data_IF_061024879225
#
_entry.id   IF_061024879225
#
_cell.length_a   1.000
_cell.length_b   1.000
_cell.length_c   1.000
_cell.angle_alpha   90.00
_cell.angle_beta   90.00
_cell.angle_gamma   90.00
#
_symmetry.space_group_name_H-M   'P 1'
#
loop_
_entity.id
_entity.type
_entity.pdbx_description
1 polymer ?
#
# COMPACT_ATOMS: atom_id res chain seq x y z
N UNK A 1 55.88 59.19 31.86
CA UNK A 1 56.27 58.43 32.78
C UNK A 1 55.92 57.10 32.41
N UNK A 2 56.99 56.43 32.54
CA UNK A 2 57.31 54.79 32.36
C UNK A 2 56.49 54.00 31.20
N UNK A 3 56.95 53.31 30.26
CA UNK A 3 58.07 52.47 29.85
C UNK A 3 57.48 50.61 29.81
N UNK A 4 57.53 50.30 28.91
CA UNK A 4 57.92 49.20 28.59
C UNK A 4 57.52 47.45 28.63
N UNK A 5 57.37 47.34 27.58
CA UNK A 5 57.76 45.48 27.49
C UNK A 5 56.74 44.06 27.98
N UNK A 6 56.06 44.22 26.69
CA UNK A 6 55.71 42.62 26.64
C UNK A 6 56.50 41.36 26.53
N UNK A 7 57.07 40.50 27.31
CA UNK A 7 57.35 39.29 27.25
C UNK A 7 57.65 38.79 28.97
N UNK A 8 56.53 38.45 29.02
CA UNK A 8 56.29 36.59 30.44
C UNK A 8 55.12 36.48 30.41
N UNK A 9 54.64 35.31 29.94
CA UNK A 9 53.03 34.71 29.88
C UNK A 9 53.19 33.17 29.68
N UNK A 10 53.94 32.69 28.65
CA UNK A 10 54.37 31.28 28.38
C UNK A 10 55.28 30.72 29.82
N UNK A 11 54.38 29.72 30.74
CA UNK A 11 54.96 28.91 30.83
C UNK A 11 53.59 28.46 32.29
N UNK A 12 52.85 28.97 32.62
CA UNK A 12 51.83 28.64 33.48
C UNK A 12 50.83 27.96 33.60
N UNK A 13 50.41 27.63 32.18
CA UNK A 13 48.75 26.89 31.83
C UNK A 13 48.55 25.83 31.86
N UNK A 14 49.93 24.34 31.70
CA UNK A 14 49.62 22.96 31.50
C UNK A 14 50.13 22.61 32.94
N UNK A 15 50.04 23.43 33.90
CA UNK A 15 50.14 22.49 35.31
C UNK A 15 48.95 22.55 36.21
N UNK A 16 47.21 22.94 35.48
CA UNK A 16 45.88 22.90 36.13
C UNK A 16 45.17 21.98 35.88
N UNK A 17 45.81 21.09 34.52
CA UNK A 17 44.86 19.79 34.26
C UNK A 17 45.47 18.36 34.89
N UNK A 18 46.21 18.11 35.35
CA UNK A 18 46.39 17.23 36.11
C UNK A 18 46.41 17.07 37.63
N UNK A 19 45.54 17.87 38.17
CA UNK A 19 45.04 17.48 39.49
C UNK A 19 44.06 17.57 40.47
N UNK A 20 43.35 17.21 39.52
CA UNK A 20 41.51 16.50 39.93
C UNK A 20 41.45 15.16 40.08
N UNK A 21 42.59 14.07 40.36
CA UNK A 21 42.56 12.75 39.75
C UNK A 21 41.91 12.04 40.81
N UNK A 22 41.11 11.99 42.03
CA UNK A 22 40.22 10.98 42.87
C UNK A 22 39.12 10.90 43.33
N UNK A 23 37.92 12.01 42.20
CA UNK A 23 36.80 12.25 42.72
C UNK A 23 35.59 11.82 42.26
N UNK A 24 36.18 11.60 40.74
CA UNK A 24 34.92 10.91 39.68
C UNK A 24 34.55 9.36 39.22
N UNK A 25 36.06 8.58 40.14
CA UNK A 25 35.73 7.46 39.89
C UNK A 25 34.92 6.17 40.92
N UNK A 26 33.87 7.09 41.89
CA UNK A 26 32.89 6.13 42.96
C UNK A 26 31.68 6.64 42.81
N UNK A 27 30.97 6.92 42.01
CA UNK A 27 29.49 7.03 41.13
C UNK A 27 29.34 6.13 39.79
N UNK A 28 30.16 4.95 39.93
CA UNK A 28 29.49 4.06 38.89
C UNK A 28 29.91 2.30 39.14
N UNK A 29 29.51 2.16 40.12
CA UNK A 29 30.17 1.09 40.95
C UNK A 29 28.75 -0.04 41.20
N UNK A 30 27.95 0.27 40.89
CA UNK A 30 26.35 -0.76 40.94
C UNK A 30 25.36 -0.87 40.13
N UNK A 31 25.67 -0.73 38.49
CA UNK A 31 24.48 -1.03 37.59
C UNK A 31 24.90 -0.95 36.54
N UNK A 32 25.64 -2.31 36.56
CA UNK A 32 26.38 -3.31 35.08
C UNK A 32 26.95 -4.37 35.83
N UNK A 33 26.51 -5.28 36.39
CA UNK A 33 26.44 -6.55 36.48
C UNK A 33 25.03 -7.16 36.39
N UNK A 34 25.08 -7.42 35.40
CA UNK A 34 23.64 -9.11 34.90
C UNK A 34 23.67 -8.61 33.06
N UNK A 35 23.85 -8.19 32.39
CA UNK A 35 24.40 -8.92 30.88
C UNK A 35 25.70 -9.42 30.15
N UNK A 36 26.07 -10.37 31.01
CA UNK A 36 27.36 -10.84 30.15
C UNK A 36 27.30 -12.03 30.21
N UNK A 37 26.99 -13.58 29.63
CA UNK A 37 26.78 -15.13 29.50
C UNK A 37 25.98 -15.17 28.63
N UNK A 38 26.23 -15.66 27.11
CA UNK A 38 27.84 -16.63 27.51
C UNK A 38 28.17 -16.28 25.79
N UNK A 39 29.37 -15.85 25.56
CA UNK A 39 30.70 -16.19 24.59
C UNK A 39 31.54 -16.87 25.17
N UNK A 40 31.73 -18.21 24.78
CA UNK A 40 32.82 -18.90 24.85
C UNK A 40 32.33 -20.14 24.55
N UNK A 41 32.23 -20.61 22.82
CA UNK A 41 32.64 -21.84 22.13
C UNK A 41 31.71 -21.56 21.09
N UNK A 42 32.68 -20.84 19.69
CA UNK A 42 33.41 -21.72 18.85
C UNK A 42 34.64 -20.56 18.04
N UNK A 43 35.36 -20.30 18.75
CA UNK A 43 37.15 -20.45 17.92
C UNK A 43 37.18 -21.41 16.67
N UNK A 44 37.68 -21.09 15.56
CA UNK A 44 38.22 -22.20 14.60
C UNK A 44 36.94 -22.64 13.79
N UNK A 45 36.79 -21.76 12.66
CA UNK A 45 36.89 -21.57 11.22
C UNK A 45 35.94 -20.16 9.84
N UNK A 46 36.46 -19.17 10.67
CA UNK A 46 36.15 -18.02 9.17
C UNK A 46 37.14 -17.46 9.00
N UNK A 47 39.01 -18.51 9.09
CA UNK A 47 40.29 -17.74 8.73
C UNK A 47 40.32 -18.76 7.28
N UNK A 48 40.39 -17.77 5.99
CA UNK A 48 40.75 -18.25 5.10
C UNK A 48 39.76 -18.76 3.95
N UNK A 49 38.89 -17.14 3.58
CA UNK A 49 38.41 -17.36 2.32
C UNK A 49 37.77 -16.26 1.69
N UNK A 50 38.02 -14.82 2.28
CA UNK A 50 38.45 -13.43 1.61
C UNK A 50 39.24 -13.22 0.64
N UNK A 51 39.53 -14.50 -0.30
CA UNK A 51 41.05 -14.37 -0.93
C UNK A 51 40.17 -14.92 -2.31
N UNK A 52 39.35 -15.32 -2.57
CA UNK A 52 39.18 -16.04 -4.11
C UNK A 52 37.54 -15.89 -4.09
N UNK A 53 37.39 -14.78 -4.04
CA UNK A 53 35.66 -14.24 -5.65
C UNK A 53 36.23 -12.70 -5.80
N UNK A 54 37.49 -12.11 -6.80
CA UNK A 54 37.65 -11.20 -7.65
C UNK A 54 37.63 -11.21 -9.11
N UNK A 55 36.97 -13.18 -8.84
CA UNK A 55 37.12 -13.19 -10.69
C UNK A 55 35.93 -14.15 -11.09
N UNK A 56 35.17 -13.77 -11.23
CA UNK A 56 33.45 -13.58 -11.72
C UNK A 56 32.72 -13.08 -10.83
N UNK A 57 32.37 -11.68 -11.20
CA UNK A 57 31.37 -10.26 -10.66
C UNK A 57 29.90 -11.05 -10.66
N UNK A 58 29.59 -11.70 -9.74
CA UNK A 58 28.41 -12.37 -9.33
C UNK A 58 27.10 -10.68 -8.44
N UNK A 59 26.46 -10.52 -9.14
CA UNK A 59 25.53 -9.08 -7.92
C UNK A 59 25.34 -9.64 -6.65
N UNK A 60 25.22 -8.58 -5.36
CA UNK A 60 25.01 -8.33 -4.59
C UNK A 60 23.45 -8.99 -3.56
N UNK A 61 22.49 -8.86 -4.84
CA UNK A 61 20.96 -9.05 -4.61
C UNK A 61 20.88 -10.91 -4.44
N UNK A 62 21.44 -11.98 -5.44
CA UNK A 62 21.29 -13.22 -5.11
C UNK A 62 21.74 -13.89 -3.78
N UNK A 63 22.65 -13.23 -3.45
CA UNK A 63 23.67 -13.88 -2.23
C UNK A 63 22.76 -13.52 -0.86
N UNK A 64 21.88 -12.35 -0.72
CA UNK A 64 20.92 -12.05 0.19
C UNK A 64 19.71 -12.64 0.23
N UNK A 65 19.43 -13.22 -0.75
CA UNK A 65 18.28 -13.81 -1.21
C UNK A 65 18.21 -15.28 -0.42
N UNK A 66 19.30 -15.77 -1.49
CA UNK A 66 19.52 -17.28 -0.88
C UNK A 66 19.60 -17.51 0.55
N UNK A 67 20.66 -16.50 1.51
CA UNK A 67 20.56 -16.24 2.61
C UNK A 67 19.55 -16.24 3.87
N UNK A 68 18.98 -15.40 3.21
CA UNK A 68 17.07 -15.19 3.81
C UNK A 68 16.69 -16.77 3.53
N UNK A 69 16.01 -16.97 2.49
CA UNK A 69 15.92 -18.43 2.49
C UNK A 69 15.85 -19.78 3.38
N UNK A 70 17.28 -19.57 3.49
CA UNK A 70 18.34 -20.57 4.50
C UNK A 70 17.83 -20.36 5.93
N UNK A 71 17.80 -19.22 6.15
CA UNK A 71 17.49 -18.96 7.77
C UNK A 71 15.95 -19.07 7.88
N UNK A 72 15.06 -18.79 6.94
CA UNK A 72 13.50 -18.88 7.26
C UNK A 72 13.05 -20.25 7.04
N UNK A 73 14.06 -21.25 6.37
CA UNK A 73 13.88 -23.11 6.16
C UNK A 73 14.58 -23.35 7.70
N UNK A 74 15.75 -22.67 8.20
CA UNK A 74 16.55 -23.66 9.53
C UNK A 74 15.50 -23.15 10.50
N UNK A 75 14.84 -21.74 10.71
CA UNK A 75 14.26 -21.08 11.75
C UNK A 75 12.85 -21.61 12.14
N UNK A 76 12.13 -22.43 10.69
CA UNK A 76 11.28 -23.07 10.77
C UNK A 76 11.52 -24.46 11.55
N UNK A 77 12.79 -25.24 11.13
CA UNK A 77 13.08 -26.70 11.35
C UNK A 77 13.22 -26.24 12.73
N UNK A 78 13.59 -25.10 13.18
CA UNK A 78 13.56 -25.14 14.85
C UNK A 78 12.25 -25.09 15.73
N UNK A 79 11.85 -23.82 15.37
CA UNK A 79 10.37 -24.34 15.86
C UNK A 79 9.64 -25.86 15.86
N UNK A 80 9.60 -26.26 14.75
CA UNK A 80 9.13 -27.84 14.61
C UNK A 80 9.49 -28.62 15.51
N UNK A 81 10.67 -28.36 15.65
CA UNK A 81 11.71 -29.39 16.75
C UNK A 81 11.59 -29.33 18.52
N UNK A 82 10.93 -28.20 18.99
CA UNK A 82 10.48 -27.35 19.83
C UNK A 82 8.87 -28.21 20.67
N UNK A 83 9.17 -29.60 20.29
CA UNK A 83 7.45 -30.05 21.00
C UNK A 83 7.02 -29.61 22.64
N UNK A 84 6.13 -28.91 22.90
CA UNK A 84 5.39 -28.61 23.94
C UNK A 84 5.15 -27.35 24.94
N UNK A 85 5.15 -26.46 24.54
CA UNK A 85 5.17 -25.41 25.30
C UNK A 85 3.96 -23.71 24.86
N UNK A 86 2.98 -23.71 25.36
CA UNK A 86 1.90 -22.50 25.46
C UNK A 86 2.63 -21.54 24.41
N UNK A 87 1.29 -21.47 23.40
CA UNK A 87 1.55 -20.18 22.22
C UNK A 87 1.22 -19.03 22.91
N UNK A 88 2.07 -18.44 23.25
CA UNK A 88 1.62 -16.81 24.10
C UNK A 88 1.31 -15.92 22.85
N UNK A 89 0.44 -15.77 22.72
CA UNK A 89 -0.10 -14.69 21.48
C UNK A 89 0.62 -13.46 22.18
N UNK A 90 2.23 -13.22 20.91
CA UNK A 90 2.83 -11.96 20.69
C UNK A 90 1.89 -11.03 20.38
N UNK A 91 1.39 -10.20 21.21
CA UNK A 91 0.57 -8.77 20.79
C UNK A 91 1.31 -8.31 19.66
N UNK A 92 0.53 -8.48 18.36
CA UNK A 92 0.46 -7.65 17.19
C UNK A 92 0.93 -6.36 17.63
N UNK A 93 1.72 -6.17 16.98
CA UNK A 93 2.78 -4.54 17.31
C UNK A 93 1.67 -3.90 15.65
N UNK A 94 0.43 -3.42 15.83
CA UNK A 94 0.06 -2.44 14.71
C UNK A 94 1.56 -0.96 15.34
N UNK A 95 2.16 -1.00 14.34
CA UNK A 95 2.87 0.36 14.36
C UNK A 95 2.00 1.38 13.73
N UNK A 96 1.09 1.79 14.67
CA UNK A 96 0.51 3.04 14.59
C UNK A 96 1.82 3.81 14.10
N UNK A 97 2.32 4.02 12.64
CA UNK A 97 3.42 5.54 12.43
C UNK A 97 2.17 6.45 12.87
N UNK A 98 2.48 7.07 14.00
CA UNK A 98 1.79 8.57 14.18
C UNK A 98 2.80 9.32 13.64
N UNK A 99 2.78 9.70 12.09
CA UNK A 99 3.71 10.51 11.29
C UNK A 99 3.38 12.30 12.08
N UNK A 100 4.41 12.93 12.43
CA UNK A 100 4.21 14.10 13.14
C UNK A 100 3.76 14.74 11.89
N UNK A 101 2.64 16.30 11.97
CA UNK A 101 2.83 17.03 10.99
C UNK A 101 3.68 17.86 10.34
N UNK A 102 4.40 17.69 11.05
CA UNK A 102 6.15 18.12 10.54
C UNK A 102 6.98 17.23 9.55
N UNK A 103 6.76 16.18 9.98
CA UNK A 103 7.37 14.83 9.01
C UNK A 103 6.01 14.98 7.88
N UNK A 104 5.45 14.92 8.06
CA UNK A 104 4.15 14.95 6.51
C UNK A 104 4.59 16.05 5.90
N UNK A 105 4.96 17.33 6.10
CA UNK A 105 4.98 18.72 5.67
C UNK A 105 6.58 18.65 4.70
N UNK A 106 7.69 17.46 5.65
CA UNK A 106 8.79 17.94 5.12
C UNK A 106 8.39 16.81 3.67
N UNK A 107 8.04 15.80 3.85
CA UNK A 107 7.82 14.77 2.76
C UNK A 107 7.23 15.68 1.66
N UNK A 108 6.26 16.05 2.33
CA UNK A 108 5.17 17.34 1.07
C UNK A 108 6.45 18.27 0.34
N UNK A 109 7.43 18.34 1.15
CA UNK A 109 8.35 19.57 0.39
C UNK A 109 9.50 18.85 -0.22
N UNK A 110 9.75 17.75 -0.07
CA UNK A 110 10.22 17.12 -0.71
C UNK A 110 9.94 16.52 -2.42
N UNK A 111 8.46 16.06 -2.33
CA UNK A 111 8.08 15.97 -3.24
C UNK A 111 8.01 17.12 -4.50
N UNK A 112 7.78 18.73 -4.02
CA UNK A 112 7.62 19.72 -4.44
C UNK A 112 8.76 19.87 -5.06
N UNK A 113 10.51 19.46 -4.47
CA UNK A 113 11.37 19.63 -4.67
C UNK A 113 12.08 19.23 -6.12
N UNK A 114 11.45 17.69 -5.77
CA UNK A 114 11.39 17.01 -7.17
C UNK A 114 11.08 17.44 -8.46
N UNK A 115 9.44 17.91 -7.97
CA UNK A 115 8.68 18.39 -8.99
C UNK A 115 9.53 19.50 -10.01
N UNK A 116 9.92 20.42 -8.94
CA UNK A 116 10.67 21.34 -9.83
C UNK A 116 12.28 21.00 -10.73
N UNK A 117 12.24 19.43 -10.39
CA UNK A 117 13.53 19.35 -11.04
C UNK A 117 13.05 18.75 -12.75
N UNK A 118 14.35 19.65 -13.58
CA UNK A 118 13.40 19.66 -15.06
C UNK A 118 14.09 18.07 -15.53
N UNK A 119 14.75 17.35 -14.84
CA UNK A 119 16.01 16.15 -14.87
C UNK A 119 14.43 14.90 -14.93
N UNK A 120 13.92 14.98 -14.02
CA UNK A 120 12.65 14.17 -13.38
C UNK A 120 12.19 13.87 -15.17
N UNK A 121 12.18 12.08 -15.25
CA UNK A 121 11.26 12.04 -16.32
C UNK A 121 10.15 10.99 -15.78
N UNK A 122 8.63 11.47 -15.26
CA UNK A 122 7.66 11.22 -15.01
C UNK A 122 7.76 9.17 -15.65
N UNK A 123 8.38 8.74 -15.48
CA UNK A 123 7.71 6.80 -16.00
C UNK A 123 5.96 6.68 -15.93
N UNK A 124 6.02 6.19 -15.60
CA UNK A 124 4.19 5.26 -14.83
C UNK A 124 3.98 6.08 -13.52
N UNK A 125 2.69 6.07 -13.62
CA UNK A 125 1.71 6.52 -12.91
C UNK A 125 2.49 6.06 -11.10
N UNK A 126 3.32 6.39 -9.88
CA UNK A 126 3.71 5.71 -9.14
C UNK A 126 2.87 5.20 -8.32
N UNK A 127 1.07 4.84 -8.31
CA UNK A 127 0.52 4.50 -7.97
C UNK A 127 -0.01 3.00 -8.19
N UNK A 128 0.32 2.96 -9.63
CA UNK A 128 -0.41 1.81 -10.99
C UNK A 128 -0.01 0.67 -10.53
N UNK A 129 1.29 0.88 -9.92
CA UNK A 129 1.74 -0.86 -8.90
C UNK A 129 1.26 -1.22 -7.38
N UNK A 130 1.11 -0.16 -6.97
CA UNK A 130 0.02 -0.70 -5.82
C UNK A 130 -1.41 -0.79 -5.89
N UNK A 131 -2.15 -0.16 -7.17
CA UNK A 131 -3.07 -0.37 -7.48
C UNK A 131 -3.22 -1.82 -7.84
N UNK A 132 -2.50 -2.16 -8.29
CA UNK A 132 -2.31 -3.34 -9.10
C UNK A 132 -2.72 -4.68 -7.93
N UNK A 133 -1.66 -4.44 -6.82
CA UNK A 133 -2.12 -5.51 -5.38
C UNK A 133 -3.26 -5.09 -4.59
N UNK A 134 -3.96 -4.34 -5.13
CA UNK A 134 -5.28 -4.14 -4.46
C UNK A 134 -6.82 -4.43 -4.96
N UNK A 135 -6.07 -4.79 -6.72
CA UNK A 135 -7.26 -5.26 -7.46
C UNK A 135 -7.54 -7.07 -7.63
N UNK A 136 -8.93 -7.24 -7.71
CA UNK A 136 -9.08 -8.91 -7.60
C UNK A 136 -8.93 -8.72 -9.09
N UNK A 137 -9.23 -10.48 -9.83
CA UNK A 137 -9.42 -10.40 -10.90
C UNK A 137 -10.23 -10.33 -11.65
N UNK A 138 -11.84 -9.87 -11.08
CA UNK A 138 -13.19 -10.09 -11.81
C UNK A 138 -13.02 -8.21 -11.81
N UNK A 139 -12.53 -7.52 -11.32
CA UNK A 139 -12.37 -6.56 -11.01
C UNK A 139 -11.65 -5.89 -12.12
N UNK A 140 -10.17 -6.16 -12.39
CA UNK A 140 -9.82 -6.31 -13.75
C UNK A 140 -10.42 -6.06 -15.20
N UNK A 141 -11.53 -7.85 -15.06
CA UNK A 141 -12.12 -7.89 -16.05
C UNK A 141 -13.46 -6.63 -16.34
N UNK A 142 -13.88 -5.95 -15.31
CA UNK A 142 -15.06 -4.80 -15.04
C UNK A 142 -13.75 -3.58 -16.00
N UNK A 143 -12.76 -3.43 -15.43
CA UNK A 143 -12.10 -1.99 -16.02
C UNK A 143 -12.33 -2.46 -17.48
N UNK A 144 -11.53 -3.29 -18.24
CA UNK A 144 -11.23 -4.05 -19.23
C UNK A 144 -12.79 -3.73 -20.15
N UNK A 145 -13.68 -4.02 -19.74
CA UNK A 145 -14.98 -4.07 -20.11
C UNK A 145 -15.34 -2.34 -20.21
N UNK A 146 -15.01 -1.89 -19.30
CA UNK A 146 -15.26 -0.29 -19.34
C UNK A 146 -14.82 0.35 -20.47
N UNK A 147 -13.02 -0.33 -20.27
CA UNK A 147 -12.21 0.40 -21.47
C UNK A 147 -12.54 0.15 -22.31
N UNK A 148 -13.28 -1.09 -23.32
CA UNK A 148 -13.35 -1.39 -24.70
C UNK A 148 -14.76 -0.71 -24.96
N UNK A 149 -15.79 -0.82 -23.99
CA UNK A 149 -17.33 -0.73 -24.41
C UNK A 149 -17.67 0.08 -24.03
N UNK A 150 -16.96 1.42 -23.34
CA UNK A 150 -17.59 2.30 -22.31
C UNK A 150 -17.85 2.33 -21.34
N UNK A 151 -18.94 3.45 -21.00
CA UNK A 151 -19.66 3.57 -19.54
C UNK A 151 -20.68 2.08 -19.80
N UNK A 152 -21.35 1.72 -18.64
CA UNK A 152 -22.06 1.05 -18.52
C UNK A 152 -23.26 1.28 -17.77
N UNK A 153 -24.50 0.86 -18.01
CA UNK A 153 -25.82 1.35 -17.47
C UNK A 153 -26.26 0.66 -16.09
N UNK A 154 -26.53 1.86 -15.09
CA UNK A 154 -27.20 1.24 -13.66
C UNK A 154 -28.56 1.82 -13.59
N UNK A 155 -29.04 0.46 -12.62
CA UNK A 155 -30.44 1.63 -11.89
C UNK A 155 -30.33 1.19 -10.66
N UNK A 156 -31.28 2.44 -10.37
CA UNK A 156 -31.84 2.52 -9.01
C UNK A 156 -33.11 2.21 -9.21
N UNK A 157 -33.68 1.33 -7.90
CA UNK A 157 -34.97 1.16 -7.73
C UNK A 157 -35.46 2.07 -6.68
N UNK A 158 -36.57 2.60 -6.55
CA UNK A 158 -37.00 3.52 -5.39
C UNK A 158 -38.41 3.46 -4.90
N UNK A 159 -39.30 3.67 -3.95
CA UNK A 159 -40.25 3.79 -3.43
C UNK A 159 -41.03 4.47 -4.46
N UNK A 160 -42.69 4.50 -4.88
CA UNK A 160 -43.16 5.69 -5.49
C UNK A 160 -43.87 6.46 -4.18
N UNK A 161 -43.61 7.50 -4.13
CA UNK A 161 -44.72 8.63 -3.31
C UNK A 161 -45.19 9.43 -4.23
N UNK A 162 -46.44 9.92 -3.94
CA UNK A 162 -47.31 11.13 -4.40
C UNK A 162 -46.13 12.48 -5.25
N UNK A 163 -46.31 13.00 -6.26
CA UNK A 163 -44.96 13.87 -6.15
C UNK A 163 -43.70 13.42 -5.94
N UNK A 164 -43.45 12.33 -5.65
CA UNK A 164 -41.77 12.11 -5.28
C UNK A 164 -41.33 12.39 -3.91
N UNK A 165 -41.96 12.95 -3.09
CA UNK A 165 -41.24 13.28 -1.89
C UNK A 165 -41.66 12.76 -0.83
N UNK A 166 -40.49 11.86 -0.70
CA UNK A 166 -40.14 11.23 0.43
C UNK A 166 -40.10 9.50 -0.16
N UNK A 167 -39.46 9.07 -1.23
CA UNK A 167 -38.84 7.93 -2.36
C UNK A 167 -37.91 7.51 -1.84
N UNK A 168 -37.66 6.78 -1.23
CA UNK A 168 -36.69 5.72 -0.29
C UNK A 168 -35.98 5.15 -1.34
N UNK A 169 -34.68 5.26 -1.67
CA UNK A 169 -33.86 3.68 -2.25
C UNK A 169 -34.19 2.65 -1.58
N UNK A 170 -34.26 1.50 -2.75
CA UNK A 170 -34.90 0.50 -1.94
C UNK A 170 -33.99 -0.30 -2.63
N UNK A 171 -32.96 -0.45 -4.34
CA UNK A 171 -31.44 -1.18 -4.47
C UNK A 171 -31.26 0.00 -5.19
N UNK A 172 -29.93 -0.07 -5.22
CA UNK A 172 -28.76 0.70 -5.65
C UNK A 172 -27.93 0.28 -6.83
N UNK A 173 -27.40 0.73 -7.57
CA UNK A 173 -26.53 0.46 -8.74
C UNK A 173 -26.82 -0.94 -9.08
N UNK A 174 -28.18 -1.64 -9.44
CA UNK A 174 -28.34 -2.76 -10.59
C UNK A 174 -28.11 -2.67 -11.52
N UNK A 175 -27.03 -3.71 -12.13
CA UNK A 175 -26.04 -3.69 -13.21
C UNK A 175 -25.95 -4.89 -13.89
N UNK A 176 -25.60 -4.81 -14.86
CA UNK A 176 -24.97 -6.21 -15.67
C UNK A 176 -23.68 -6.78 -15.92
N UNK A 177 -22.87 -5.61 -15.38
CA UNK A 177 -21.56 -5.31 -16.04
C UNK A 177 -20.76 -6.43 -14.88
N UNK A 178 -21.10 -6.89 -14.00
CA UNK A 178 -20.12 -8.43 -13.50
C UNK A 178 -20.83 -9.58 -14.58
N UNK A 179 -22.13 -10.09 -15.20
CA UNK A 179 -22.13 -11.16 -15.93
C UNK A 179 -21.33 -10.28 -17.26
N UNK A 180 -21.79 -9.06 -17.48
CA UNK A 180 -21.20 -8.81 -19.19
C UNK A 180 -19.76 -8.49 -19.09
N UNK A 181 -18.88 -8.07 -17.92
CA UNK A 181 -17.15 -8.51 -17.92
C UNK A 181 -16.92 -10.33 -17.85
N UNK A 182 -17.75 -11.59 -17.33
CA UNK A 182 -17.36 -12.24 -17.01
C UNK A 182 -16.74 -12.55 -15.58
N UNK A 183 -17.52 -11.84 -14.59
CA UNK A 183 -17.04 -12.32 -13.09
C UNK A 183 -17.31 -13.35 -13.31
N UNK A 184 -16.31 -13.73 -12.13
CA UNK A 184 -16.83 -15.27 -11.70
C UNK A 184 -17.54 -15.34 -10.41
N UNK A 185 -17.50 -14.32 -9.86
CA UNK A 185 -18.35 -14.26 -8.80
C UNK A 185 -19.31 -13.04 -9.10
N UNK A 186 -20.23 -12.98 -9.47
CA UNK A 186 -21.22 -11.78 -10.06
C UNK A 186 -22.01 -11.08 -9.13
N UNK A 187 -22.27 -12.11 -7.89
CA UNK A 187 -22.98 -11.63 -6.79
C UNK A 187 -21.65 -10.65 -5.89
N UNK A 188 -20.80 -10.69 -6.31
CA UNK A 188 -19.63 -9.73 -5.94
C UNK A 188 -19.37 -8.36 -6.41
N UNK A 189 -20.17 -8.32 -7.42
CA UNK A 189 -20.22 -6.76 -8.28
C UNK A 189 -20.00 -6.13 -7.26
N UNK A 190 -21.33 -5.46 -6.67
CA UNK A 190 -21.35 -4.60 -5.50
C UNK A 190 -19.58 -3.86 -4.83
N UNK A 191 -19.31 -5.11 -4.51
CA UNK A 191 -18.11 -4.86 -3.12
C UNK A 191 -17.08 -4.77 -4.46
N UNK A 192 -16.81 -5.45 -5.72
CA UNK A 192 -15.81 -4.74 -6.61
C UNK A 192 -16.14 -3.45 -7.07
N UNK A 193 -17.19 -2.84 -7.71
CA UNK A 193 -17.22 -1.64 -7.80
C UNK A 193 -16.88 -0.61 -6.57
N UNK A 194 -17.58 -0.82 -5.68
CA UNK A 194 -16.96 0.20 -4.43
C UNK A 194 -15.41 0.06 -4.14
N UNK A 195 -14.54 -1.22 -4.63
CA UNK A 195 -13.37 -0.77 -4.42
C UNK A 195 -12.82 -0.16 -5.63
N UNK A 196 -13.38 -0.26 -6.84
CA UNK A 196 -12.68 0.14 -7.74
C UNK A 196 -13.32 2.12 -8.09
N UNK A 197 -14.47 2.50 -6.61
CA UNK A 197 -14.69 3.32 -6.72
C UNK A 197 -13.54 4.32 -5.25
N UNK A 198 -13.06 3.18 -4.54
CA UNK A 198 -12.32 3.84 -3.47
C UNK A 198 -11.25 4.17 -4.26
N UNK A 199 -10.59 2.96 -5.32
CA UNK A 199 -8.92 3.19 -6.03
C UNK A 199 -9.29 4.49 -6.97
N UNK A 200 -10.35 5.54 -7.15
CA UNK A 200 -10.41 6.45 -7.89
C UNK A 200 -10.89 5.93 -9.63
N UNK A 201 -10.69 4.61 -9.78
CA UNK A 201 -10.78 4.33 -10.87
C UNK A 201 -12.27 4.54 -12.14
N UNK A 202 -13.05 4.51 -11.04
CA UNK A 202 -14.59 4.04 -11.51
C UNK A 202 -15.34 5.35 -10.81
N UNK A 203 -16.35 6.33 -11.19
CA UNK A 203 -17.20 7.23 -10.95
C UNK A 203 -18.54 6.55 -11.88
N UNK A 204 -19.84 6.96 -10.75
CA UNK A 204 -20.88 6.82 -11.10
C UNK A 204 -21.55 8.31 -11.61
N UNK A 205 -22.68 8.24 -12.16
CA UNK A 205 -22.72 9.40 -13.24
C UNK A 205 -24.84 9.21 -12.99
N UNK A 206 -25.45 10.17 -13.07
CA UNK A 206 -26.83 10.28 -13.60
C UNK A 206 -26.86 10.54 -14.85
N UNK A 207 -25.63 11.06 -15.38
CA UNK A 207 -26.01 10.46 -16.86
C UNK A 207 -26.29 9.50 -17.96
N UNK A 208 -27.47 9.37 -18.52
CA UNK A 208 -27.69 8.36 -19.09
C UNK A 208 -26.94 7.90 -20.24
N UNK A 209 -26.95 6.62 -20.40
CA UNK A 209 -26.51 5.79 -21.65
C UNK A 209 -27.18 5.95 -22.75
N UNK A 210 -27.15 5.10 -23.70
CA UNK A 210 -28.52 4.58 -24.42
C UNK A 210 -29.42 4.04 -24.14
N UNK A 211 -30.63 4.22 -24.49
CA UNK A 211 -31.97 3.77 -23.34
C UNK A 211 -32.29 2.21 -23.77
N UNK A 212 -31.84 2.08 -25.00
CA UNK A 212 -31.65 0.44 -25.52
C UNK A 212 -31.40 -0.49 -24.08
N UNK A 213 -30.15 0.11 -24.04
CA UNK A 213 -28.77 -0.58 -22.63
C UNK A 213 -29.83 -0.72 -21.19
N UNK A 214 -30.70 0.07 -20.62
CA UNK A 214 -30.87 -0.32 -19.62
C UNK A 214 -32.71 -1.33 -19.54
N UNK A 215 -33.38 -1.74 -20.96
CA UNK A 215 -34.18 -2.73 -20.88
C UNK A 215 -33.46 -3.89 -20.52
N UNK A 216 -32.34 -4.66 -20.53
CA UNK A 216 -31.58 -5.55 -20.72
C UNK A 216 -31.56 -5.60 -18.84
N UNK A 217 -30.91 -4.91 -18.32
CA UNK A 217 -30.86 -4.42 -16.44
C UNK A 217 -32.42 -4.46 -16.46
N UNK A 218 -33.30 -3.60 -16.64
CA UNK A 218 -34.76 -3.83 -16.00
C UNK A 218 -35.17 -4.97 -15.53
N UNK A 219 -35.25 -6.15 -17.05
CA UNK A 219 -35.66 -7.32 -17.00
C UNK A 219 -35.02 -8.44 -15.93
N UNK A 220 -34.37 -7.97 -15.68
CA UNK A 220 -33.03 -8.97 -14.60
C UNK A 220 -34.06 -8.96 -13.52
N UNK A 221 -33.98 -10.21 -12.71
CA UNK A 221 -34.78 -11.03 -11.56
C UNK A 221 -34.51 -10.49 -10.33
N UNK A 222 -33.34 -9.85 -10.39
CA UNK A 222 -32.74 -8.82 -8.59
C UNK A 222 -33.62 -7.70 -9.43
N UNK A 223 -33.66 -7.19 -10.49
CA UNK A 223 -34.65 -5.93 -10.74
C UNK A 223 -36.23 -5.84 -10.22
N UNK A 224 -36.84 -6.86 -11.19
CA UNK A 224 -37.94 -7.33 -10.89
C UNK A 224 -38.33 -7.55 -9.54
N UNK A 225 -37.39 -8.17 -8.55
CA UNK A 225 -37.65 -8.19 -7.16
C UNK A 225 -37.28 -7.37 -6.18
N UNK A 226 -36.52 -5.85 -6.69
CA UNK A 226 -36.39 -4.71 -6.06
C UNK A 226 -37.89 -4.10 -6.16
N UNK A 227 -38.76 -3.86 -7.56
CA UNK A 227 -39.70 -3.64 -7.82
C UNK A 227 -40.67 -4.10 -7.20
N UNK A 228 -40.86 -5.38 -6.71
CA UNK A 228 -41.66 -6.18 -6.05
C UNK A 228 -41.40 -5.47 -4.44
N UNK A 229 -40.10 -5.46 -4.03
CA UNK A 229 -40.51 -5.24 -2.38
C UNK A 229 -40.30 -3.31 -2.57
N UNK A 230 -40.29 -2.86 -3.48
CA UNK A 230 -40.53 -1.59 -3.34
C UNK A 230 -42.10 -0.86 -3.33
N UNK A 231 -43.08 -2.10 -3.74
CA UNK A 231 -44.39 -1.81 -3.87
C UNK A 231 -44.91 -1.26 -5.79
N UNK A 232 -46.52 -0.95 -5.42
CA UNK A 232 -46.93 -0.75 -6.71
C UNK A 232 -46.92 0.07 -7.25
N UNK A 233 -46.20 1.66 -6.67
CA UNK A 233 -45.88 2.98 -7.28
C UNK A 233 -44.11 2.89 -7.61
N UNK A 234 -43.45 1.56 -7.06
CA UNK A 234 -42.25 1.77 -7.33
C UNK A 234 -41.83 2.06 -8.95
N UNK A 235 -40.58 2.97 -8.96
CA UNK A 235 -40.06 3.63 -10.12
C UNK A 235 -38.44 3.25 -10.26
N UNK A 236 -38.11 3.35 -11.73
CA UNK A 236 -36.09 2.89 -11.70
C UNK A 236 -35.76 4.38 -12.09
N UNK A 237 -34.70 4.72 -11.69
CA UNK A 237 -33.74 5.90 -11.96
C UNK A 237 -32.90 5.11 -12.53
N UNK A 238 -32.44 5.85 -14.00
CA UNK A 238 -31.08 5.49 -15.00
C UNK A 238 -30.13 6.86 -14.03
N UNK A 239 -28.94 5.59 -14.89
CA UNK A 239 -27.80 6.50 -14.19
C UNK A 239 -26.66 5.43 -15.14
N UNK A 240 -25.63 5.64 -14.78
CA UNK A 240 -24.60 4.74 -15.82
C UNK A 240 -22.86 4.61 -14.42
N UNK A 241 -22.12 3.84 -15.26
CA UNK A 241 -20.41 3.51 -14.26
C UNK A 241 -19.87 4.18 -15.52
N UNK A 242 -19.15 4.66 -14.86
CA UNK A 242 -17.83 5.24 -16.15
C UNK A 242 -16.55 4.96 -15.61
N UNK A 243 -15.51 4.67 -16.45
CA UNK A 243 -13.75 5.20 -16.09
C UNK A 243 -13.68 6.63 -15.73
N UNK A 244 -12.89 6.65 -14.76
CA UNK A 244 -12.33 8.41 -14.57
C UNK A 244 -11.43 8.36 -15.46
N UNK A 245 -10.62 10.15 -15.78
CA UNK A 245 -10.15 9.80 -16.27
C UNK A 245 -8.59 8.69 -16.00
N UNK A 246 -8.08 9.32 -14.57
CA UNK A 246 -7.34 8.32 -13.90
C UNK A 246 -7.62 7.02 -14.41
N UNK A 247 -8.46 6.14 -14.57
CA UNK A 247 -8.73 4.38 -14.64
C UNK A 247 -8.59 4.59 -16.00
N UNK A 248 -9.05 5.65 -16.95
CA UNK A 248 -8.88 5.36 -18.17
C UNK A 248 -6.84 5.21 -18.72
N UNK A 249 -6.35 5.97 -18.02
CA UNK A 249 -4.53 5.75 -17.90
C UNK A 249 -4.38 4.92 -17.72
N UNK A 250 -4.70 4.41 -16.16
CA UNK A 250 -4.26 3.43 -15.61
C UNK A 250 -4.58 1.92 -16.65
N UNK A 251 -5.80 2.03 -17.33
CA UNK A 251 -6.20 0.77 -18.02
C UNK A 251 -5.15 0.50 -19.31
N UNK A 252 -5.16 1.87 -20.31
CA UNK A 252 -4.04 2.12 -20.99
C UNK A 252 -2.69 1.33 -20.38
N UNK A 253 -2.16 2.02 -19.84
CA UNK A 253 -1.11 1.09 -19.11
C UNK A 253 -0.36 0.04 -18.79
N UNK A 254 -1.83 -0.78 -17.46
CA UNK A 254 -1.49 -1.61 -17.35
C UNK A 254 -2.28 -3.01 -17.49
N UNK A 255 -3.44 -2.16 -18.46
CA UNK A 255 -4.06 -3.95 -18.67
C UNK A 255 -3.83 -3.98 -20.80
N UNK A 256 -3.55 -5.07 -20.94
CA UNK A 256 -3.69 -5.66 -22.52
C UNK A 256 -5.21 -5.52 -22.99
N UNK A 257 -5.47 -4.71 -23.61
CA UNK A 257 -6.60 -3.97 -23.52
C UNK A 257 -6.71 -4.85 -25.52
N UNK A 258 -5.41 -4.76 -26.31
CA UNK A 258 -5.57 -5.42 -27.44
C UNK A 258 -5.55 -7.07 -27.26
N UNK A 259 -6.40 -7.54 -27.62
CA UNK A 259 -6.53 -9.08 -27.27
C UNK A 259 -5.30 -9.99 -27.60
N UNK A 260 -5.29 -10.82 -27.60
CA UNK A 260 -4.90 -12.35 -28.10
C UNK A 260 -4.67 -12.21 -29.20
N UNK A 261 -3.68 -12.10 -30.39
CA UNK A 261 -4.04 -12.69 -31.61
C UNK A 261 -4.03 -13.81 -31.47
N UNK A 262 -5.40 -14.73 -31.60
CA UNK A 262 -5.49 -15.95 -31.85
C UNK A 262 -4.93 -16.26 -33.38
N UNK A 263 -3.49 -16.90 -33.11
CA UNK A 263 -2.94 -17.45 -34.64
C UNK A 263 -3.72 -19.07 -34.16
#
# INVERSE_FOLDING_TARGET
>A
MRRYDTARGARNADASLIDAAPGLAKLAATGCARLVTWAVDTTVQTGTRAVASAVNGAAPSRLAQDAASELVVRTRKALESSGEGQVQKLPGRSVSVHCSPEELRSRGAELLYRSADVRCTEGMHPAYERILDEIAPDEARILRLLAVRGAQPTVDVRTGRPFGVGSELVAERMSMIGQESGCRYVERTGAYLNNLFRLGLVWFSSEKVEPGRYQVVEVQPAVIEAMRRAGRSASTVHGSVHLTAFGLDFCSVCLPLDGPVRS
#
